data_IF_083147979250
#
_entry.id   IF_083147979250
#
_cell.length_a   1.000
_cell.length_b   1.000
_cell.length_c   1.000
_cell.angle_alpha   90.00
_cell.angle_beta   90.00
_cell.angle_gamma   90.00
#
_symmetry.space_group_name_H-M   'P 1'
#
loop_
_entity.id
_entity.type
_entity.pdbx_description
1 polymer ?
#
# COMPACT_ATOMS: atom_id res chain seq x y z
N UNK A 1 17.71 -25.69 16.46
CA UNK A 1 18.78 -25.64 15.72
C UNK A 1 18.38 -25.46 14.32
N UNK A 2 18.97 -24.37 13.51
CA UNK A 2 18.31 -24.10 12.34
C UNK A 2 19.72 -24.54 11.26
N UNK A 3 19.89 -25.05 10.44
CA UNK A 3 20.77 -25.68 9.91
C UNK A 3 20.87 -25.28 8.37
N UNK A 4 21.41 -24.32 7.75
CA UNK A 4 21.00 -24.08 6.76
C UNK A 4 22.36 -24.34 5.78
N UNK A 5 22.17 -25.30 4.87
CA UNK A 5 23.23 -25.57 3.83
C UNK A 5 23.02 -24.93 2.39
N UNK A 6 24.34 -24.42 2.05
CA UNK A 6 24.59 -23.66 1.21
C UNK A 6 24.40 -22.72 0.97
N UNK A 7 24.27 -21.50 1.85
CA UNK A 7 24.50 -20.59 2.45
C UNK A 7 26.09 -19.94 1.76
N UNK A 8 26.34 -18.86 0.86
CA UNK A 8 27.52 -18.02 0.85
C UNK A 8 27.33 -16.89 1.59
N UNK A 9 27.85 -16.90 2.75
CA UNK A 9 28.14 -15.84 3.59
C UNK A 9 28.78 -14.84 2.95
N UNK A 10 27.47 -13.42 2.63
CA UNK A 10 28.47 -12.09 1.81
C UNK A 10 28.99 -11.45 3.37
N UNK A 11 29.79 -11.74 4.01
CA UNK A 11 30.02 -11.04 5.29
C UNK A 11 31.24 -9.72 4.65
N UNK A 12 30.16 -8.61 4.70
CA UNK A 12 30.42 -7.37 4.95
C UNK A 12 30.04 -6.67 6.95
N UNK A 13 30.61 -7.03 7.52
CA UNK A 13 30.64 -6.82 8.71
C UNK A 13 30.69 -5.28 9.19
N UNK A 14 29.92 -4.25 8.66
CA UNK A 14 29.59 -2.99 8.51
C UNK A 14 29.44 -2.68 10.12
N UNK A 15 30.56 -2.47 10.88
CA UNK A 15 29.79 -1.64 11.82
C UNK A 15 29.73 -0.37 11.76
N UNK A 16 28.03 0.04 12.27
CA UNK A 16 27.66 1.43 11.73
C UNK A 16 27.02 2.20 12.68
N UNK A 17 27.44 3.46 13.05
CA UNK A 17 27.04 4.19 14.20
C UNK A 17 25.19 4.98 14.07
N UNK A 18 24.28 4.03 14.51
CA UNK A 18 23.09 4.52 14.14
C UNK A 18 23.31 5.94 15.55
N UNK A 19 22.57 7.53 14.94
CA UNK A 19 21.99 8.09 15.67
C UNK A 19 21.07 7.59 16.40
N UNK A 20 21.07 8.22 17.99
CA UNK A 20 19.86 7.54 18.89
C UNK A 20 18.10 7.98 18.09
N UNK A 21 18.26 9.20 17.24
CA UNK A 21 16.76 9.38 16.30
C UNK A 21 16.73 8.59 15.03
N UNK A 22 17.59 7.97 14.87
CA UNK A 22 17.46 7.43 13.98
C UNK A 22 16.50 6.12 14.08
N UNK A 23 15.76 6.27 12.70
CA UNK A 23 14.64 5.05 12.15
C UNK A 23 14.42 3.94 11.42
N UNK A 24 15.47 4.63 10.57
CA UNK A 24 15.74 3.64 9.34
C UNK A 24 17.39 3.32 8.99
N UNK A 25 17.29 2.68 8.18
CA UNK A 25 19.39 2.23 8.03
C UNK A 25 19.02 1.40 6.73
N UNK A 26 19.63 2.21 5.86
CA UNK A 26 20.08 2.35 4.20
C UNK A 26 21.33 1.27 4.22
N UNK A 27 20.96 -0.17 3.89
CA UNK A 27 22.19 -1.29 3.60
C UNK A 27 22.61 -0.92 2.53
N UNK A 28 22.67 0.06 1.70
CA UNK A 28 23.72 0.08 0.33
C UNK A 28 24.68 1.28 0.98
N UNK A 29 23.84 2.23 1.90
CA UNK A 29 25.11 2.91 2.17
C UNK A 29 25.74 2.18 3.30
N UNK A 30 25.84 1.15 3.52
CA UNK A 30 26.66 0.06 4.93
C UNK A 30 27.39 -0.70 4.07
N UNK A 31 26.87 -1.59 3.46
CA UNK A 31 26.95 -2.59 2.83
C UNK A 31 28.47 -2.60 1.92
N UNK A 32 28.74 -0.71 1.35
CA UNK A 32 29.29 -0.46 0.25
C UNK A 32 28.71 -2.07 -0.79
N UNK A 33 29.84 -1.68 -2.31
CA UNK A 33 29.84 -2.79 -3.17
C UNK A 33 29.48 -3.85 -3.14
N UNK A 34 28.85 -4.76 -1.96
CA UNK A 34 27.92 -5.98 -1.87
C UNK A 34 27.12 -6.17 -3.20
N UNK A 35 27.54 -6.74 -3.97
CA UNK A 35 27.11 -7.57 -5.06
C UNK A 35 25.77 -8.14 -4.70
N UNK A 36 24.84 -7.99 -5.12
CA UNK A 36 23.34 -8.97 -4.38
C UNK A 36 22.62 -8.90 -6.01
N UNK A 37 23.25 -10.50 -6.06
CA UNK A 37 22.14 -10.89 -7.23
C UNK A 37 20.68 -10.88 -7.39
N UNK A 38 20.20 -10.20 -8.66
CA UNK A 38 18.66 -10.49 -8.47
C UNK A 38 18.00 -11.48 -8.43
N UNK A 39 17.09 -12.10 -7.73
CA UNK A 39 15.85 -13.25 -7.86
C UNK A 39 16.70 -14.21 -7.10
N UNK A 40 17.72 -13.98 -6.02
CA UNK A 40 18.78 -14.37 -4.89
C UNK A 40 18.14 -14.49 -3.86
N UNK A 41 18.23 -15.58 -2.52
CA UNK A 41 17.48 -15.07 -1.40
C UNK A 41 18.08 -14.91 -0.14
N UNK A 42 18.18 -14.22 0.23
CA UNK A 42 18.94 -13.82 1.63
C UNK A 42 18.10 -13.95 2.93
N UNK A 43 18.99 -13.97 4.16
CA UNK A 43 18.71 -13.56 5.19
C UNK A 43 19.81 -12.66 6.25
N UNK A 44 18.57 -11.49 6.92
CA UNK A 44 19.44 -10.12 7.24
C UNK A 44 19.13 -10.85 8.68
N UNK A 45 20.24 -10.26 9.22
CA UNK A 45 20.45 -9.78 10.75
C UNK A 45 21.04 -9.11 11.71
N UNK A 46 20.50 -8.22 12.29
CA UNK A 46 21.28 -7.09 13.14
C UNK A 46 21.62 -7.22 14.33
N UNK A 47 22.14 -6.70 14.72
CA UNK A 47 22.61 -7.07 16.84
C UNK A 47 22.77 -5.74 17.36
N UNK A 48 22.69 -5.15 18.15
CA UNK A 48 23.51 -3.50 18.67
C UNK A 48 24.71 -4.27 19.11
N UNK A 49 25.40 -3.12 19.21
CA UNK A 49 26.99 -3.20 20.21
C UNK A 49 27.36 -2.14 20.84
N UNK A 50 26.96 -2.38 22.02
CA UNK A 50 26.86 -0.84 23.11
C UNK A 50 28.53 -0.99 23.87
N UNK A 51 29.25 0.10 23.67
CA UNK A 51 30.61 0.44 24.13
C UNK A 51 30.95 -0.78 23.46
N UNK A 52 31.63 -2.10 24.20
CA UNK A 52 32.37 -3.29 24.00
C UNK A 52 31.34 -4.55 24.08
N UNK A 53 30.05 -4.74 24.53
CA UNK A 53 29.20 -5.43 24.61
C UNK A 53 28.68 -5.69 23.22
N UNK A 54 28.33 -7.14 22.78
CA UNK A 54 27.78 -7.34 21.52
C UNK A 54 26.45 -8.06 22.44
N UNK A 55 25.01 -7.36 21.74
CA UNK A 55 23.85 -8.48 21.96
C UNK A 55 23.12 -9.41 20.85
N UNK A 56 22.21 -10.32 21.50
CA UNK A 56 22.12 -11.21 20.75
C UNK A 56 21.68 -11.11 19.68
N UNK A 57 21.79 -11.34 18.50
CA UNK A 57 21.40 -11.52 16.84
C UNK A 57 19.68 -11.08 16.76
N UNK A 58 18.99 -10.33 15.94
CA UNK A 58 17.76 -10.01 15.43
C UNK A 58 17.32 -11.92 15.22
N UNK A 59 16.01 -12.03 14.91
CA UNK A 59 15.32 -12.92 14.29
C UNK A 59 15.88 -12.92 12.81
N UNK A 60 16.09 -13.37 11.92
CA UNK A 60 16.13 -13.62 10.65
C UNK A 60 14.92 -12.77 9.87
N UNK A 61 15.73 -11.97 9.11
CA UNK A 61 14.58 -11.32 7.78
C UNK A 61 15.07 -11.50 6.69
N UNK A 62 14.12 -12.59 6.32
CA UNK A 62 14.21 -13.19 4.79
C UNK A 62 13.88 -12.55 3.76
N UNK A 63 14.45 -12.15 2.50
CA UNK A 63 13.99 -11.49 1.48
C UNK A 63 14.82 -12.02 0.16
N UNK A 64 14.38 -11.75 -1.24
CA UNK A 64 14.80 -11.86 -2.39
C UNK A 64 14.91 -10.61 -3.11
N UNK A 65 16.17 -10.57 -3.56
CA UNK A 65 17.06 -8.97 -4.25
C UNK A 65 15.83 -8.87 -5.13
N UNK A 66 15.16 -7.89 -5.82
CA UNK A 66 14.39 -7.39 -6.68
C UNK A 66 14.95 -6.95 -7.34
N UNK A 67 15.16 -6.25 -8.85
CA UNK A 67 15.30 -5.10 -8.91
C UNK A 67 13.91 -3.92 -8.83
N UNK A 68 14.46 -2.64 -8.48
CA UNK A 68 13.10 -1.85 -8.09
C UNK A 68 12.72 -1.10 -9.62
N UNK A 69 14.18 -1.14 -10.56
CA UNK A 69 13.37 -1.31 -11.85
C UNK A 69 12.24 -1.61 -12.21
N UNK A 70 11.94 -3.06 -12.05
CA UNK A 70 10.90 -3.75 -12.45
C UNK A 70 9.82 -3.91 -11.85
N UNK A 71 9.83 -2.96 -10.50
CA UNK A 71 8.99 -2.77 -9.09
C UNK A 71 7.73 -1.82 -9.98
N UNK A 72 6.86 -1.81 -10.23
CA UNK A 72 5.44 -1.08 -10.17
C UNK A 72 4.74 -0.68 -9.89
N UNK A 73 3.91 -0.01 -10.10
CA UNK A 73 2.65 0.71 -9.58
C UNK A 73 2.57 0.56 -7.96
N UNK A 74 1.44 -0.28 -7.77
CA UNK A 74 1.05 -0.52 -6.28
C UNK A 74 2.49 -1.59 -5.83
N UNK A 75 3.07 -2.29 -5.83
CA UNK A 75 3.97 -3.45 -5.72
C UNK A 75 5.34 -2.31 -5.35
N UNK A 76 5.15 -1.54 -6.20
CA UNK A 76 6.63 -0.42 -6.02
C UNK A 76 6.32 0.21 -4.63
N UNK A 77 5.43 0.69 -4.27
CA UNK A 77 4.82 2.12 -3.53
C UNK A 77 5.08 1.20 -2.20
N UNK A 78 4.16 -0.41 -1.92
CA UNK A 78 4.54 -1.39 -0.74
C UNK A 78 6.30 -1.28 -0.31
N UNK A 79 6.57 -1.58 -1.39
CA UNK A 79 8.04 -2.28 -1.19
C UNK A 79 8.73 -0.86 -0.53
N UNK A 80 8.93 -0.22 -1.47
CA UNK A 80 9.55 0.83 -1.06
C UNK A 80 9.79 2.58 -0.56
N UNK A 81 7.92 2.70 -0.88
CA UNK A 81 8.03 4.01 -0.15
C UNK A 81 7.30 3.33 0.75
N UNK A 82 6.11 2.90 1.56
CA UNK A 82 5.86 2.18 2.23
C UNK A 82 6.12 0.57 3.00
N UNK A 83 7.09 0.76 2.84
CA UNK A 83 7.15 -0.99 3.68
C UNK A 83 6.31 -1.92 4.83
N UNK A 84 5.93 -0.60 5.51
CA UNK A 84 5.34 -1.31 7.02
C UNK A 84 3.68 -1.86 6.25
N UNK A 85 3.23 -0.83 4.97
CA UNK A 85 1.90 -1.00 4.73
C UNK A 85 1.45 -2.48 4.13
N UNK A 86 0.07 -3.33 4.24
CA UNK A 86 -0.31 -4.09 4.10
C UNK A 86 -0.46 -4.69 2.48
N UNK A 87 -1.01 -5.18 2.69
CA UNK A 87 -1.45 -5.93 1.19
C UNK A 87 -2.58 -4.95 0.17
N UNK A 88 -3.01 -5.39 -1.11
CA UNK A 88 -3.74 -3.99 -1.81
C UNK A 88 -5.22 -3.77 -0.71
N UNK A 89 -5.88 -4.63 0.06
CA UNK A 89 -6.70 -5.28 0.85
C UNK A 89 -6.81 -5.05 2.35
N UNK A 90 -5.46 -4.65 2.88
CA UNK A 90 -5.18 -4.23 4.22
C UNK A 90 -5.79 -3.12 4.54
N UNK A 91 -5.60 -2.30 6.09
CA UNK A 91 -6.08 -0.97 6.33
C UNK A 91 -4.90 -0.99 7.67
N UNK A 92 -3.59 -0.81 7.30
CA UNK A 92 -2.61 -0.91 8.21
C UNK A 92 -3.00 0.35 9.55
N UNK A 93 -3.63 1.62 8.91
CA UNK A 93 -3.91 2.19 10.33
C UNK A 93 -5.33 2.16 10.63
N UNK A 94 -6.35 1.25 10.11
CA UNK A 94 -7.16 1.47 10.69
C UNK A 94 -8.57 2.57 10.24
N UNK A 95 -8.26 3.46 9.45
CA UNK A 95 -9.34 4.30 8.66
C UNK A 95 -10.68 3.76 7.99
N UNK A 96 -10.32 2.93 7.41
CA UNK A 96 -11.53 2.15 6.66
C UNK A 96 -11.42 2.64 5.22
N UNK A 97 -10.05 3.32 4.94
CA UNK A 97 -9.76 2.74 3.49
C UNK A 97 -8.71 1.78 3.10
N UNK A 98 -8.38 0.76 2.08
CA UNK A 98 -7.66 0.32 1.85
C UNK A 98 -6.55 0.94 1.05
N UNK A 99 -5.19 0.27 1.76
CA UNK A 99 -4.20 0.24 0.93
C UNK A 99 -3.84 1.07 -0.43
N UNK A 100 -5.02 -0.32 -0.92
CA UNK A 100 -4.97 -0.08 -2.91
C UNK A 100 -6.17 0.91 -2.74
N UNK A 101 -6.91 1.49 -2.26
CA UNK A 101 -7.81 2.81 -2.69
C UNK A 101 -6.41 3.92 -2.16
N UNK A 102 -6.02 3.69 -1.03
CA UNK A 102 -5.24 4.81 -0.73
C UNK A 102 -4.13 5.31 -1.50
N UNK A 103 -3.17 4.09 -2.17
CA UNK A 103 -2.38 4.15 -3.11
C UNK A 103 -3.07 4.84 -4.29
N UNK A 104 -4.49 4.56 -4.73
CA UNK A 104 -5.26 5.24 -6.21
C UNK A 104 -5.20 6.03 -5.85
N UNK A 105 -5.62 6.82 -4.60
CA UNK A 105 -6.23 8.32 -4.34
C UNK A 105 -4.77 8.97 -3.98
N UNK A 106 -3.87 8.60 -3.64
CA UNK A 106 -2.50 9.12 -3.38
C UNK A 106 -2.61 9.98 -1.84
N UNK A 107 -3.08 8.93 -0.77
CA UNK A 107 -3.07 8.70 0.71
C UNK A 107 -1.70 7.89 1.43
N UNK A 108 -1.81 8.26 2.29
CA UNK A 108 -0.96 7.63 3.35
C UNK A 108 -1.13 6.44 4.04
N UNK A 109 -0.73 5.42 4.26
CA UNK A 109 -1.13 4.06 4.76
C UNK A 109 -1.01 3.64 6.39
N UNK A 110 -0.51 4.64 6.46
CA UNK A 110 -0.09 4.64 8.21
C UNK A 110 -0.42 5.87 8.94
N UNK A 111 -1.33 6.64 8.08
CA UNK A 111 -1.50 8.17 8.67
C UNK A 111 -3.10 7.76 8.80
N UNK A 112 -3.68 7.68 9.72
CA UNK A 112 -5.41 7.33 9.58
C UNK A 112 -6.26 8.81 9.49
N UNK A 113 -5.69 10.23 9.57
CA UNK A 113 -6.16 11.17 9.04
C UNK A 113 -5.47 11.63 8.17
N UNK A 114 -4.88 11.28 6.79
CA UNK A 114 -5.02 10.91 5.58
C UNK A 114 -5.82 10.40 4.60
N UNK A 115 -7.16 11.07 4.99
CA UNK A 115 -8.26 10.29 4.40
C UNK A 115 -8.05 10.49 2.90
N UNK A 116 -9.06 9.95 2.05
CA UNK A 116 -8.78 9.93 0.55
C UNK A 116 -9.94 10.93 0.87
N UNK A 117 -9.68 11.53 0.05
CA UNK A 117 -10.98 13.11 0.07
C UNK A 117 -11.97 12.94 -1.51
N UNK A 118 -12.89 12.31 -1.42
CA UNK A 118 -14.15 12.35 -1.83
C UNK A 118 -15.23 13.94 -1.86
N UNK A 119 -15.96 14.30 -2.72
CA UNK A 119 -16.91 14.67 -2.87
C UNK A 119 -18.44 14.11 -2.79
N UNK A 120 -19.15 14.66 -1.80
CA UNK A 120 -20.26 13.85 -1.92
C UNK A 120 -21.32 15.13 -2.41
N UNK A 121 -22.09 14.39 -3.41
CA UNK A 121 -23.60 15.31 -4.00
C UNK A 121 -24.67 14.49 -4.77
N UNK A 122 -25.73 15.07 -4.81
CA UNK A 122 -26.50 14.44 -5.03
C UNK A 122 -27.33 14.97 -6.21
N UNK A 123 -27.78 14.28 -6.63
CA UNK A 123 -28.74 14.41 -8.28
C UNK A 123 -30.10 15.10 -8.25
N UNK A 124 -30.43 15.61 -9.42
CA UNK A 124 -31.97 16.22 -9.52
C UNK A 124 -33.10 15.06 -8.81
N UNK A 125 -32.61 13.37 -8.76
CA UNK A 125 -33.61 12.76 -8.30
C UNK A 125 -33.39 12.44 -7.22
N UNK A 126 -32.13 13.30 -6.18
CA UNK A 126 -31.80 12.53 -4.92
C UNK A 126 -31.02 11.47 -4.41
N UNK A 127 -30.43 10.83 -5.45
CA UNK A 127 -29.50 9.50 -5.74
C UNK A 127 -28.01 10.38 -5.30
N UNK A 128 -27.25 9.45 -4.48
CA UNK A 128 -26.20 9.87 -4.02
C UNK A 128 -24.83 9.03 -5.33
N UNK A 129 -24.18 10.79 -5.03
CA UNK A 129 -22.78 10.33 -5.91
C UNK A 129 -21.80 10.88 -5.27
N UNK A 130 -20.53 10.27 -5.38
CA UNK A 130 -19.03 10.43 -5.02
C UNK A 130 -18.26 11.19 -6.02
N UNK A 131 -17.48 11.89 -5.91
CA UNK A 131 -16.53 12.34 -7.21
C UNK A 131 -15.00 12.61 -6.71
N UNK A 132 -13.94 12.28 -7.63
CA UNK A 132 -12.63 12.49 -7.52
C UNK A 132 -11.78 13.02 -8.58
N UNK A 133 -11.21 14.03 -8.56
CA UNK A 133 -10.66 14.71 -10.21
C UNK A 133 -9.62 13.11 -10.74
N UNK A 134 -9.59 13.66 -11.74
CA UNK A 134 -9.54 13.03 -12.74
C UNK A 134 -7.75 12.85 -12.79
N UNK A 135 -6.77 13.70 -12.13
CA UNK A 135 -5.32 13.87 -12.81
C UNK A 135 -5.12 13.19 -11.06
N UNK A 136 -5.33 12.41 -10.30
CA UNK A 136 -5.21 11.47 -9.31
C UNK A 136 -4.81 10.31 -9.64
N UNK A 137 -5.57 9.90 -10.91
CA UNK A 137 -6.10 8.29 -11.34
C UNK A 137 -4.63 8.15 -11.52
N UNK A 138 -4.38 6.56 -10.80
CA UNK A 138 -3.43 5.69 -11.06
C UNK A 138 -3.28 4.71 -12.58
N UNK A 139 -1.96 4.62 -12.99
CA UNK A 139 -2.37 3.81 -14.32
C UNK A 139 -2.11 2.14 -13.87
N UNK A 140 -2.95 1.67 -14.38
CA UNK A 140 -3.44 0.17 -13.90
C UNK A 140 -3.91 -0.33 -13.00
N UNK A 141 -4.80 0.91 -12.44
CA UNK A 141 -5.92 0.81 -11.45
C UNK A 141 -7.45 0.78 -12.25
N UNK A 142 -8.21 -0.32 -11.98
CA UNK A 142 -9.53 -0.04 -12.36
C UNK A 142 -10.68 0.38 -11.28
N UNK A 143 -11.20 1.71 -12.10
CA UNK A 143 -12.23 2.17 -10.58
C UNK A 143 -13.59 2.07 -10.95
N UNK A 144 -14.08 1.84 -9.46
CA UNK A 144 -15.60 1.56 -9.43
C UNK A 144 -15.96 1.85 -8.15
N UNK A 145 -17.32 1.81 -7.81
CA UNK A 145 -17.72 1.66 -6.59
C UNK A 145 -19.05 0.84 -6.42
N UNK A 146 -19.16 0.77 -4.95
CA UNK A 146 -20.39 0.09 -4.35
C UNK A 146 -21.22 0.58 -3.61
N UNK A 147 -22.13 0.83 -3.61
CA UNK A 147 -23.59 0.66 -2.94
C UNK A 147 -23.78 0.06 -2.07
N UNK A 148 -24.26 0.33 -0.99
CA UNK A 148 -25.07 -0.50 0.30
C UNK A 148 -26.30 0.23 1.04
N UNK A 149 -27.34 -0.63 1.40
CA UNK A 149 -28.60 0.18 2.24
C UNK A 149 -28.19 -0.18 3.92
N UNK A 150 -27.08 -0.98 3.42
CA UNK A 150 -27.02 -1.15 5.40
C UNK A 150 -25.92 -1.45 6.14
N UNK A 151 -24.64 -0.75 5.28
CA UNK A 151 -23.92 -0.81 5.52
C UNK A 151 -22.63 -2.08 5.81
N UNK A 152 -23.39 -3.00 5.18
CA UNK A 152 -23.46 -4.66 5.55
C UNK A 152 -23.14 -4.93 4.06
N UNK A 153 -23.81 -5.36 3.49
CA UNK A 153 -23.91 -5.63 2.19
C UNK A 153 -24.13 -4.82 1.30
N UNK A 154 -22.77 -5.34 0.25
CA UNK A 154 -22.44 -4.10 -0.73
C UNK A 154 -22.50 -4.59 -2.14
N UNK A 155 -23.04 -3.85 -3.62
CA UNK A 155 -23.05 -4.54 -4.43
C UNK A 155 -22.83 -3.48 -5.25
N UNK A 156 -22.13 -3.43 -6.16
CA UNK A 156 -21.96 -2.71 -7.45
C UNK A 156 -23.06 -2.69 -8.98
N UNK A 157 -23.90 -3.44 -8.82
CA UNK A 157 -24.94 -3.33 -9.60
C UNK A 157 -25.93 -2.07 -9.48
N UNK A 158 -26.48 -1.49 -11.06
CA UNK A 158 -26.93 -0.17 -10.83
C UNK A 158 -26.10 0.87 -10.32
N UNK A 159 -24.95 0.92 -10.49
CA UNK A 159 -24.18 1.93 -10.04
C UNK A 159 -23.31 2.68 -11.51
N UNK A 160 -23.42 3.53 -11.84
CA UNK A 160 -23.29 4.57 -12.73
C UNK A 160 -21.61 4.81 -12.40
N UNK A 161 -20.68 4.38 -13.02
CA UNK A 161 -19.34 5.21 -13.01
C UNK A 161 -18.85 5.82 -14.47
N UNK A 162 -18.49 6.93 -14.25
CA UNK A 162 -18.40 7.60 -15.13
C UNK A 162 -17.17 9.06 -15.40
N UNK A 163 -16.56 8.74 -16.68
CA UNK A 163 -15.40 9.57 -16.24
C UNK A 163 -15.67 11.05 -17.54
N UNK A 164 -16.02 12.11 -16.72
CA UNK A 164 -16.57 13.40 -18.00
C UNK A 164 -16.01 14.86 -16.93
N UNK A 165 -15.61 15.90 -17.60
CA UNK A 165 -15.70 17.05 -17.00
C UNK A 165 -13.76 16.85 -15.97
N UNK A 166 -13.12 16.35 -15.86
CA UNK A 166 -12.06 16.43 -15.58
C UNK A 166 -12.22 15.71 -14.17
N UNK A 167 -13.57 14.85 -13.85
CA UNK A 167 -13.56 14.19 -12.68
C UNK A 167 -14.50 12.56 -12.86
N UNK A 168 -13.63 11.63 -12.25
CA UNK A 168 -14.27 10.14 -12.22
C UNK A 168 -15.76 10.59 -10.98
N UNK A 169 -16.86 10.12 -11.44
CA UNK A 169 -18.05 10.29 -10.74
C UNK A 169 -19.02 8.74 -10.68
N UNK A 170 -18.99 8.28 -9.27
CA UNK A 170 -19.94 7.23 -9.56
C UNK A 170 -20.87 7.79 -8.66
N UNK A 171 -22.35 7.08 -9.28
CA UNK A 171 -23.75 7.25 -9.12
C UNK A 171 -24.63 6.34 -8.21
N UNK A 172 -24.92 6.43 -7.16
CA UNK A 172 -25.33 5.18 -6.42
C UNK A 172 -27.11 5.19 -7.50
N UNK A 173 -27.54 3.44 -7.44
CA UNK A 173 -28.81 3.23 -8.01
C UNK A 173 -30.24 4.14 -6.85
N UNK A 174 -30.97 4.47 -8.02
CA UNK A 174 -32.46 4.47 -6.79
C UNK A 174 -32.42 4.12 -5.58
N UNK A 175 -32.43 4.81 -4.59
CA UNK A 175 -33.58 3.97 -3.62
C UNK A 175 -34.69 3.93 -3.30
N UNK A 176 -35.01 2.58 -2.81
CA UNK A 176 -36.69 2.42 -2.29
C UNK A 176 -37.05 4.09 -1.50
N UNK A 177 -37.78 4.66 -1.20
CA UNK A 177 -38.21 5.70 -1.11
C UNK A 177 -38.26 5.36 0.77
N UNK A 178 -37.59 6.15 1.34
CA UNK A 178 -36.92 6.25 3.02
C UNK A 178 -36.01 5.41 3.50
N UNK A 179 -35.51 4.43 2.01
CA UNK A 179 -34.02 3.68 2.48
C UNK A 179 -32.87 4.77 2.74
N UNK A 180 -31.73 4.53 2.90
CA UNK A 180 -30.57 4.94 2.92
C UNK A 180 -30.25 4.48 2.36
N UNK A 181 -28.96 4.90 1.39
CA UNK A 181 -27.79 4.82 0.41
C UNK A 181 -26.69 5.11 0.54
N UNK A 182 -25.44 4.35 0.92
CA UNK A 182 -24.59 4.84 0.97
C UNK A 182 -23.42 4.43 -0.27
N UNK A 183 -22.64 4.92 -0.02
CA UNK A 183 -21.57 4.75 -1.75
C UNK A 183 -20.02 5.04 -1.19
N UNK A 184 -19.30 3.47 -1.68
CA UNK A 184 -17.96 3.87 -1.68
C UNK A 184 -17.09 3.52 -3.01
N UNK A 185 -15.84 4.19 -3.09
CA UNK A 185 -15.04 3.64 -3.92
C UNK A 185 -14.80 2.27 -4.01
N UNK A 186 -14.45 1.46 -4.71
CA UNK A 186 -13.65 0.15 -5.32
C UNK A 186 -12.54 0.25 -5.71
N UNK A 187 -11.37 -0.23 -5.68
CA UNK A 187 -10.35 -0.22 -6.96
C UNK A 187 -10.04 -1.59 -6.83
N UNK A 188 -9.51 -1.94 -8.22
CA UNK A 188 -8.85 -3.60 -8.29
C UNK A 188 -7.53 -3.15 -9.40
N UNK A 189 -6.52 -3.79 -9.35
CA UNK A 189 -5.68 -3.81 -9.84
C UNK A 189 -5.81 -4.99 -11.43
N UNK A 190 -5.73 -3.64 -12.73
CA UNK A 190 -5.73 -4.40 -13.76
C UNK A 190 -4.90 -5.28 -14.02
N UNK A 191 -5.02 -6.87 -14.35
CA UNK A 191 -3.76 -7.59 -14.77
C UNK A 191 -2.65 -7.01 -15.99
N UNK A 192 -1.95 -7.05 -15.91
CA UNK A 192 -0.97 -6.50 -17.30
C UNK A 192 -0.85 -8.31 -17.64
N UNK A 193 -1.84 -8.69 -18.80
CA UNK A 193 -1.34 -9.54 -20.22
C UNK A 193 0.15 -9.47 -20.07
#
# INVERSE_FOLDING_TARGET
>A
DISVSNAKVLMSSTISSLDKDDQELNINELAGDIDLPLGQEYSLRIRPLIGSSSFAWSQPLDFVVVDDDLLTGFQKWTTVDFPEAGGFLADSDGDGASEGLEYALGTHPLLAYDIPVTSVNRDTAGRVSIQIPLDHLKAGIDYDAEWSSDLVSWASDGVEVTYSDGVLSALAPASPPGGLNFLRWRVLVIPTN
#
